data_IF_202967699505
#
_entry.id   IF_202967699505
#
_cell.length_a   1.000
_cell.length_b   1.000
_cell.length_c   1.000
_cell.angle_alpha   90.00
_cell.angle_beta   90.00
_cell.angle_gamma   90.00
#
_symmetry.space_group_name_H-M   'P 1'
#
loop_
_entity.id
_entity.type
_entity.pdbx_description
1 polymer ?
#
# COMPACT_ATOMS: atom_id res chain seq x y z
N UNK A 1 -12.92 33.74 28.05
CA UNK A 1 -12.60 34.37 27.65
C UNK A 1 -12.29 33.52 26.35
N UNK A 2 -13.08 34.50 25.41
CA UNK A 2 -13.14 32.83 23.56
C UNK A 2 -11.78 33.43 22.92
N UNK A 3 -11.00 32.37 22.45
CA UNK A 3 -9.50 32.34 22.48
C UNK A 3 -9.85 32.12 20.66
N UNK A 4 -10.50 31.20 20.58
CA UNK A 4 -11.15 30.74 19.12
C UNK A 4 -12.08 31.58 18.36
N UNK A 5 -12.25 32.48 18.45
CA UNK A 5 -12.96 33.35 17.71
C UNK A 5 -12.19 33.65 16.24
N UNK A 6 -11.10 34.17 16.25
CA UNK A 6 -10.01 33.84 14.96
C UNK A 6 -9.85 32.94 14.13
N UNK A 7 -10.48 31.59 14.66
CA UNK A 7 -10.88 30.62 13.97
C UNK A 7 -12.02 30.41 13.12
N UNK A 8 -12.80 30.92 13.79
CA UNK A 8 -14.33 30.94 13.63
C UNK A 8 -14.84 31.91 12.68
N UNK A 9 -14.35 33.21 12.99
CA UNK A 9 -14.67 34.16 12.19
C UNK A 9 -14.18 35.13 11.78
N UNK A 10 -14.68 35.60 10.57
CA UNK A 10 -13.93 36.63 9.58
C UNK A 10 -13.44 37.58 10.34
N UNK A 11 -12.50 38.38 10.03
CA UNK A 11 -11.86 39.78 10.29
C UNK A 11 -12.80 40.85 10.26
N UNK A 12 -13.17 41.25 11.26
CA UNK A 12 -14.57 42.60 11.66
C UNK A 12 -13.94 43.62 10.56
N UNK A 13 -15.12 44.42 10.23
CA UNK A 13 -14.39 45.82 9.55
C UNK A 13 -14.37 46.50 10.80
N UNK A 14 -12.85 46.81 11.23
CA UNK A 14 -12.85 48.24 11.96
C UNK A 14 -12.93 49.84 12.26
N UNK A 15 -13.45 49.48 10.91
CA UNK A 15 -14.13 51.07 11.17
C UNK A 15 -15.93 50.76 11.76
N UNK A 16 -16.42 49.98 11.47
CA UNK A 16 -17.94 49.66 12.18
C UNK A 16 -17.88 48.75 13.27
N UNK A 17 -17.10 48.32 13.81
CA UNK A 17 -16.76 47.30 14.93
C UNK A 17 -15.46 47.47 15.95
N UNK A 18 -14.72 48.47 16.38
CA UNK A 18 -13.78 48.45 16.91
C UNK A 18 -13.49 47.79 18.09
N UNK A 19 -14.60 47.20 18.88
CA UNK A 19 -14.10 46.49 20.53
C UNK A 19 -14.26 44.71 19.95
N UNK A 20 -15.03 44.49 18.82
CA UNK A 20 -14.86 43.16 17.83
C UNK A 20 -13.66 42.97 17.53
N UNK A 21 -13.04 44.15 16.73
CA UNK A 21 -12.06 43.87 16.22
C UNK A 21 -10.50 43.71 17.19
N UNK A 22 -10.68 44.61 18.31
CA UNK A 22 -9.70 43.83 19.05
C UNK A 22 -9.76 42.75 19.38
N UNK A 23 -10.65 42.15 20.13
CA UNK A 23 -11.39 40.94 20.49
C UNK A 23 -10.87 40.06 19.55
N UNK A 24 -11.07 40.81 18.52
CA UNK A 24 -10.34 39.25 17.17
C UNK A 24 -9.28 39.25 17.00
N UNK A 25 -8.39 40.47 17.13
CA UNK A 25 -6.89 40.77 17.11
C UNK A 25 -6.05 39.90 18.30
N UNK A 26 -6.77 39.84 19.32
CA UNK A 26 -6.26 39.21 20.74
C UNK A 26 -6.45 37.94 20.75
N UNK A 27 -7.59 37.22 19.94
CA UNK A 27 -7.51 36.06 19.44
C UNK A 27 -6.81 35.28 18.54
N UNK A 28 -6.34 36.10 17.95
CA UNK A 28 -5.41 35.78 16.52
C UNK A 28 -4.30 35.60 17.02
N UNK A 29 -3.66 37.18 17.88
CA UNK A 29 -2.43 36.69 18.24
C UNK A 29 -2.53 35.29 19.32
N UNK A 30 -3.17 35.40 20.46
CA UNK A 30 -3.13 34.01 21.23
C UNK A 30 -3.52 32.77 20.46
N UNK A 31 -3.96 32.81 19.34
CA UNK A 31 -4.19 31.34 18.92
C UNK A 31 -2.94 31.36 18.26
N UNK A 32 -2.41 32.10 17.56
CA UNK A 32 -0.67 32.04 16.69
C UNK A 32 0.45 31.45 17.98
N UNK A 33 0.07 32.04 19.16
CA UNK A 33 1.02 31.18 20.00
C UNK A 33 1.03 30.41 20.56
N UNK A 34 0.07 29.87 20.35
CA UNK A 34 -0.48 28.21 21.21
C UNK A 34 0.24 27.43 20.05
N UNK A 35 -0.36 27.50 18.74
CA UNK A 35 -0.21 26.76 17.39
C UNK A 35 1.60 27.09 17.60
N UNK A 36 2.22 27.45 17.62
CA UNK A 36 3.98 27.88 17.10
C UNK A 36 4.39 27.12 18.33
N UNK A 37 3.91 27.07 19.57
CA UNK A 37 4.40 26.60 20.67
C UNK A 37 4.12 25.06 20.13
N UNK A 38 2.96 24.65 19.94
CA UNK A 38 2.78 22.93 20.07
C UNK A 38 2.65 22.57 19.04
N UNK A 39 3.49 22.85 17.89
CA UNK A 39 3.54 22.32 16.82
C UNK A 39 4.97 22.27 16.93
N UNK A 40 5.14 20.73 16.47
CA UNK A 40 7.16 20.36 16.41
C UNK A 40 7.38 21.17 15.41
N UNK A 41 8.73 21.21 16.46
CA UNK A 41 9.74 22.02 15.64
C UNK A 41 10.27 21.69 13.86
N UNK A 42 9.79 20.22 13.80
CA UNK A 42 10.07 19.58 12.25
C UNK A 42 9.39 20.29 11.04
N UNK A 43 7.92 20.56 12.02
CA UNK A 43 6.89 21.13 10.98
C UNK A 43 6.41 22.84 11.04
N UNK A 44 7.37 23.74 11.73
CA UNK A 44 7.48 25.19 11.83
C UNK A 44 7.61 26.03 10.42
N UNK A 45 9.04 24.94 9.17
CA UNK A 45 9.17 25.28 8.09
C UNK A 45 8.31 25.21 7.26
N UNK A 46 6.79 24.73 7.22
CA UNK A 46 6.20 24.30 7.00
C UNK A 46 4.82 25.87 6.42
N UNK A 47 4.58 26.65 7.22
CA UNK A 47 4.20 27.92 7.62
C UNK A 47 5.16 28.95 6.96
N UNK A 48 4.14 29.79 5.85
CA UNK A 48 5.45 30.85 5.66
C UNK A 48 5.07 31.67 6.36
N UNK A 49 6.57 32.66 6.75
CA UNK A 49 6.61 33.69 8.25
C UNK A 49 5.57 34.75 7.58
N UNK A 50 4.98 35.54 6.13
CA UNK A 50 4.02 36.15 5.67
C UNK A 50 2.21 35.67 6.47
N UNK A 51 2.22 34.99 6.97
CA UNK A 51 1.21 34.01 7.58
C UNK A 51 1.11 35.00 9.16
N UNK A 52 -0.12 35.89 9.05
CA UNK A 52 -0.51 36.31 10.02
C UNK A 52 -1.80 36.46 11.00
N UNK A 53 -2.69 35.12 10.07
CA UNK A 53 -3.82 34.73 10.29
C UNK A 53 -3.42 33.63 11.08
N UNK A 54 -4.20 33.43 12.17
CA UNK A 54 -4.45 31.86 13.04
C UNK A 54 -5.10 31.17 12.22
N UNK A 55 -5.90 31.17 11.39
CA UNK A 55 -6.63 30.61 10.23
C UNK A 55 -5.98 30.15 8.81
N UNK A 56 -5.37 31.01 8.29
CA UNK A 56 -4.08 30.42 7.74
C UNK A 56 -3.31 29.89 7.75
N UNK A 57 -2.99 30.16 9.08
CA UNK A 57 -1.60 29.28 9.83
C UNK A 57 -2.29 27.49 10.12
N UNK A 58 -3.36 27.91 10.46
CA UNK A 58 -3.94 26.36 10.85
C UNK A 58 -4.33 25.88 9.31
N UNK A 59 -4.71 26.23 8.21
CA UNK A 59 -4.93 25.92 6.63
C UNK A 59 -3.49 25.29 6.29
N UNK A 60 -2.82 25.99 6.66
CA UNK A 60 -1.17 25.20 6.13
C UNK A 60 -0.53 24.51 6.78
N UNK A 61 -1.12 24.41 7.87
CA UNK A 61 -0.31 22.86 8.66
C UNK A 61 -1.30 21.78 8.40
N UNK A 62 -2.54 22.36 7.88
CA UNK A 62 -3.85 21.27 7.54
C UNK A 62 -3.12 20.41 6.51
N UNK A 63 -2.70 21.40 5.41
CA UNK A 63 -2.08 20.64 4.31
C UNK A 63 -1.06 19.71 4.44
N UNK A 64 -0.26 19.77 5.47
CA UNK A 64 0.60 18.87 5.86
C UNK A 64 0.21 17.78 5.85
N UNK A 65 -0.75 17.37 6.97
CA UNK A 65 -1.91 16.07 7.33
C UNK A 65 -3.20 15.83 6.16
N UNK A 66 -2.94 16.35 5.25
CA UNK A 66 -3.76 15.76 4.26
C UNK A 66 -3.23 15.02 3.66
N UNK A 67 -3.84 13.65 3.56
CA UNK A 67 -3.35 12.17 3.19
C UNK A 67 -3.06 12.19 1.74
N UNK A 68 -1.70 12.36 1.54
CA UNK A 68 -0.88 12.75 0.49
C UNK A 68 -1.67 11.07 -0.35
N UNK A 69 -2.64 11.61 -0.95
CA UNK A 69 -3.10 10.46 -1.81
C UNK A 69 -2.51 9.67 -2.62
N UNK A 70 -1.34 10.84 -3.31
CA UNK A 70 -0.37 9.98 -4.42
C UNK A 70 0.56 9.52 -3.76
N UNK A 71 0.86 10.04 -2.16
CA UNK A 71 2.08 8.57 -2.08
C UNK A 71 1.29 7.58 -1.46
N UNK A 72 -0.17 7.26 -1.11
CA UNK A 72 -1.23 6.37 -1.29
C UNK A 72 -0.95 5.13 -1.97
N UNK A 73 -1.02 5.68 -3.16
CA UNK A 73 -0.93 5.29 -4.85
C UNK A 73 0.47 4.58 -4.52
N UNK A 74 1.68 5.55 -4.38
CA UNK A 74 2.57 5.05 -4.43
C UNK A 74 3.49 3.89 -3.51
N UNK A 75 2.90 4.18 -2.56
CA UNK A 75 2.86 3.06 -1.84
C UNK A 75 2.48 1.37 -1.53
N UNK A 76 1.18 1.65 -2.12
CA UNK A 76 0.52 0.28 -3.31
C UNK A 76 0.57 0.34 -4.63
N UNK A 77 1.40 1.18 -4.96
CA UNK A 77 1.88 0.84 -6.63
C UNK A 77 3.03 -0.29 -5.76
N UNK A 78 4.27 0.42 -5.00
CA UNK A 78 5.24 -0.19 -4.75
C UNK A 78 5.15 -1.62 -3.97
N UNK A 79 4.11 -1.59 -3.22
CA UNK A 79 3.66 -2.97 -2.56
C UNK A 79 3.35 -3.91 -4.02
N UNK A 80 2.36 -3.67 -5.10
CA UNK A 80 2.50 -4.52 -5.74
C UNK A 80 3.61 -5.29 -6.47
N UNK A 81 4.20 -4.39 -7.06
CA UNK A 81 5.46 -4.35 -7.85
C UNK A 81 6.66 -5.43 -7.12
N UNK A 82 6.95 -4.94 -5.84
CA UNK A 82 8.04 -5.51 -5.02
C UNK A 82 7.06 -6.92 -4.47
N UNK A 83 6.40 -6.98 -4.28
CA UNK A 83 6.04 -8.20 -3.83
C UNK A 83 5.69 -9.34 -4.48
N UNK A 84 6.83 -10.38 -3.84
CA UNK A 84 7.23 -11.96 -4.54
C UNK A 84 6.56 -12.77 -3.60
N UNK A 85 6.43 -13.95 -3.60
CA UNK A 85 5.94 -15.05 -3.19
C UNK A 85 6.97 -15.62 -1.71
N UNK A 86 6.43 -16.27 -1.16
CA UNK A 86 7.58 -16.07 0.12
C UNK A 86 7.63 -17.92 0.32
N UNK A 87 8.89 -18.22 0.52
CA UNK A 87 9.02 -19.31 0.32
C UNK A 87 8.20 -20.91 1.09
N UNK A 88 7.91 -20.44 2.37
CA UNK A 88 6.53 -20.91 2.96
C UNK A 88 5.19 -21.12 2.24
N UNK A 89 4.99 -19.84 1.89
CA UNK A 89 3.58 -19.48 1.58
C UNK A 89 2.76 -20.25 0.22
N UNK A 90 1.33 -20.84 -0.13
CA UNK A 90 0.95 -21.29 -1.03
C UNK A 90 0.97 -20.21 -1.99
N UNK A 91 0.70 -20.74 -3.57
CA UNK A 91 0.41 -20.22 -4.23
C UNK A 91 -0.63 -19.42 -4.10
N UNK A 92 -1.72 -20.30 -4.01
CA UNK A 92 -3.16 -19.67 -3.43
C UNK A 92 -2.98 -18.34 -3.02
N UNK A 93 -2.55 -18.49 -1.56
CA UNK A 93 -2.13 -17.29 -1.02
C UNK A 93 -1.52 -15.92 -1.52
N UNK A 94 -0.51 -16.30 -2.32
CA UNK A 94 -0.02 -15.11 -2.95
C UNK A 94 -0.81 -14.25 -3.91
N UNK A 95 -1.50 -15.51 -4.45
CA UNK A 95 -2.39 -14.99 -5.73
C UNK A 95 -3.22 -13.92 -4.99
N UNK A 96 -3.93 -14.51 -3.99
CA UNK A 96 -5.33 -13.65 -3.31
C UNK A 96 -4.73 -12.64 -2.42
N UNK A 97 -3.38 -12.59 -1.93
CA UNK A 97 -2.82 -11.47 -1.48
C UNK A 97 -2.88 -10.54 -2.56
N UNK A 98 -1.76 -11.11 -3.94
CA UNK A 98 -1.62 -9.64 -5.00
C UNK A 98 -2.83 -9.22 -5.61
N UNK A 99 -3.54 -10.31 -5.18
CA UNK A 99 -5.16 -9.47 -6.17
C UNK A 99 -5.77 -8.53 -4.82
N UNK A 100 -5.97 -8.31 -3.56
CA UNK A 100 -6.44 -7.63 -2.94
C UNK A 100 -5.49 -6.48 -2.91
N UNK A 101 -4.35 -6.86 -2.85
CA UNK A 101 -3.01 -5.11 -3.63
C UNK A 101 -3.82 -4.08 -4.72
N UNK A 102 -4.50 -5.48 -5.73
CA UNK A 102 -5.30 -4.62 -7.02
C UNK A 102 -6.51 -4.16 -6.45
N UNK A 103 -6.81 -4.41 -5.67
CA UNK A 103 -8.72 -4.63 -5.46
C UNK A 103 -8.13 -2.74 -4.45
N UNK A 104 -7.14 -2.45 -3.69
CA UNK A 104 -6.97 -1.82 -3.05
C UNK A 104 -6.92 -0.43 -4.03
N UNK A 105 -6.00 -0.50 -5.21
CA UNK A 105 -5.24 -0.04 -6.24
C UNK A 105 -6.77 0.60 -6.51
N UNK A 106 -7.89 0.03 -7.50
CA UNK A 106 -8.99 0.18 -7.81
C UNK A 106 -9.57 0.79 -6.93
N UNK A 107 -9.39 1.12 -5.36
CA UNK A 107 -10.10 1.90 -4.61
C UNK A 107 -9.78 3.39 -4.93
N UNK A 108 -8.19 3.19 -4.62
CA UNK A 108 -7.59 4.61 -4.89
C UNK A 108 -7.77 5.31 -6.25
N UNK A 109 -8.93 4.76 -7.28
CA UNK A 109 -8.95 5.02 -8.86
C UNK A 109 -8.03 4.93 -9.57
N UNK A 110 -6.91 3.79 -9.24
CA UNK A 110 -6.85 3.05 -10.38
C UNK A 110 -7.39 1.90 -11.20
N UNK A 111 -7.77 1.75 -12.35
CA UNK A 111 -8.62 0.88 -12.58
C UNK A 111 -7.65 0.32 -13.84
N UNK A 112 -6.92 -0.59 -13.49
CA UNK A 112 -6.38 -1.94 -14.13
C UNK A 112 -7.65 -3.03 -14.65
N UNK A 113 -6.74 -3.67 -15.82
CA UNK A 113 -7.68 -4.61 -16.78
C UNK A 113 -7.69 -5.71 -16.07
N UNK A 114 -8.54 -6.59 -15.96
CA UNK A 114 -8.15 -7.75 -15.05
C UNK A 114 -7.64 -9.14 -15.87
N UNK A 115 -7.56 -8.39 -17.47
CA UNK A 115 -6.54 -9.77 -18.40
C UNK A 115 -4.83 -9.05 -17.85
N UNK A 116 -4.57 -7.77 -17.56
CA UNK A 116 -2.98 -7.26 -16.98
C UNK A 116 -2.96 -7.67 -15.94
N UNK A 117 -3.93 -7.83 -14.75
CA UNK A 117 -3.84 -8.17 -13.54
C UNK A 117 -3.63 -9.65 -13.70
N UNK A 118 -4.14 -10.43 -14.47
CA UNK A 118 -3.36 -12.01 -14.34
C UNK A 118 -2.38 -12.29 -15.31
N UNK A 119 -1.63 -11.38 -16.57
CA UNK A 119 -0.65 -11.40 -16.81
C UNK A 119 0.29 -11.38 -15.87
N UNK A 120 0.58 -9.64 -14.89
CA UNK A 120 1.71 -9.74 -13.76
C UNK A 120 1.60 -10.87 -12.94
N UNK A 121 0.24 -11.25 -12.42
CA UNK A 121 0.56 -12.22 -11.98
C UNK A 121 1.37 -13.48 -12.61
N UNK A 122 0.61 -14.08 -13.24
CA UNK A 122 1.38 -15.25 -14.19
C UNK A 122 2.99 -14.46 -14.20
N UNK A 123 3.66 -13.57 -14.52
CA UNK A 123 4.89 -13.02 -14.73
C UNK A 123 5.58 -13.22 -12.94
N UNK A 124 5.10 -13.07 -12.42
CA UNK A 124 5.58 -12.76 -10.83
C UNK A 124 5.35 -14.37 -10.38
N UNK A 125 5.09 -15.36 -10.96
CA UNK A 125 5.39 -16.45 -10.35
C UNK A 125 6.71 -17.21 -10.35
N UNK A 126 7.35 -17.98 -9.37
CA UNK A 126 8.88 -18.20 -9.52
C UNK A 126 9.03 -19.41 -10.39
N UNK A 127 9.66 -19.98 -11.04
CA UNK A 127 10.15 -20.91 -12.06
C UNK A 127 9.87 -22.19 -11.65
N UNK A 128 9.28 -22.65 -10.59
CA UNK A 128 8.95 -23.89 -10.56
C UNK A 128 7.42 -23.91 -10.89
N UNK A 129 7.12 -23.10 -11.08
CA UNK A 129 5.26 -22.98 -11.70
C UNK A 129 5.64 -22.54 -13.19
N UNK A 130 6.85 -22.43 -13.90
CA UNK A 130 6.52 -22.73 -15.48
C UNK A 130 6.11 -23.41 -15.90
N UNK A 131 5.83 -24.56 -15.95
CA UNK A 131 4.75 -25.51 -16.29
C UNK A 131 3.42 -24.72 -16.62
N UNK A 132 2.95 -24.21 -15.61
CA UNK A 132 1.80 -23.66 -15.64
C UNK A 132 1.56 -22.39 -16.45
N UNK A 133 3.16 -21.72 -16.41
CA UNK A 133 3.35 -20.21 -17.24
C UNK A 133 3.01 -20.79 -18.69
N UNK A 134 3.44 -21.52 -18.95
CA UNK A 134 3.59 -22.06 -20.72
C UNK A 134 2.72 -22.76 -21.19
N UNK A 135 1.27 -23.35 -19.91
CA UNK A 135 0.06 -23.73 -20.46
C UNK A 135 -0.73 -22.53 -20.47
N UNK A 136 -0.09 -21.39 -19.80
CA UNK A 136 -1.41 -20.05 -19.88
C UNK A 136 -1.16 -18.98 -21.35
N UNK A 137 0.57 -19.13 -21.20
CA UNK A 137 0.85 -18.70 -22.61
C UNK A 137 0.92 -19.09 -24.14
N UNK A 138 0.59 -20.55 -24.01
CA UNK A 138 0.05 -21.50 -25.75
C UNK A 138 -1.30 -20.97 -25.77
N UNK A 139 -1.79 -20.68 -24.65
CA UNK A 139 -3.66 -21.18 -24.95
C UNK A 139 -4.40 -19.35 -25.41
N UNK A 140 -2.96 -18.22 -25.65
CA UNK A 140 -3.55 -17.04 -26.60
C UNK A 140 -5.28 -16.12 -25.56
N UNK A 141 -5.08 -17.42 -24.71
CA UNK A 141 -7.12 -16.42 -23.96
C UNK A 141 -6.56 -15.34 -22.97
N UNK A 142 -7.69 -14.40 -22.66
CA UNK A 142 -7.94 -13.55 -22.01
C UNK A 142 -7.78 -14.46 -20.84
N UNK A 143 -7.36 -14.67 -19.35
CA UNK A 143 -7.53 -15.48 -18.40
C UNK A 143 -7.69 -14.58 -17.39
N UNK A 144 -9.06 -15.04 -17.11
CA UNK A 144 -9.61 -14.63 -15.51
C UNK A 144 -8.67 -14.37 -14.57
N UNK A 145 -8.25 -13.95 -13.49
CA UNK A 145 -8.42 -14.57 -12.53
C UNK A 145 -8.89 -15.57 -11.43
N UNK A 146 -9.73 -15.70 -11.80
CA UNK A 146 -10.23 -17.02 -11.39
C UNK A 146 -9.24 -18.33 -11.79
N UNK A 147 -9.82 -18.54 -13.04
CA UNK A 147 -9.16 -19.57 -13.96
C UNK A 147 -7.90 -19.78 -13.13
N UNK A 148 -6.84 -18.37 -12.90
CA UNK A 148 -5.70 -18.35 -12.67
C UNK A 148 -5.34 -19.26 -11.05
N UNK A 149 -6.70 -19.25 -10.32
CA UNK A 149 -6.60 -19.89 -8.94
C UNK A 149 -7.11 -21.12 -8.70
N UNK A 150 -7.73 -21.62 -10.12
CA UNK A 150 -8.29 -23.05 -10.02
C UNK A 150 -6.64 -24.07 -10.39
N UNK A 151 -6.33 -23.52 -11.44
CA UNK A 151 -4.92 -23.64 -12.39
C UNK A 151 -3.89 -24.06 -11.18
N UNK A 152 -3.72 -22.79 -10.50
CA UNK A 152 -2.74 -23.04 -9.43
C UNK A 152 -2.87 -23.86 -8.37
N UNK A 153 -4.00 -23.99 -8.12
CA UNK A 153 -4.45 -24.84 -6.80
C UNK A 153 -3.86 -26.49 -7.26
N UNK A 154 -4.45 -26.68 -8.88
CA UNK A 154 -3.96 -28.27 -9.46
C UNK A 154 -2.51 -28.23 -9.50
N UNK A 155 -1.77 -27.36 -9.82
CA UNK A 155 -0.28 -27.51 -9.76
C UNK A 155 0.57 -27.65 -8.53
N UNK A 156 0.03 -26.96 -7.73
CA UNK A 156 0.50 -27.37 -5.96
C UNK A 156 0.55 -28.58 -5.53
N UNK A 157 -0.82 -29.32 -6.19
CA UNK A 157 -0.70 -30.89 -5.43
C UNK A 157 -0.03 -31.12 -6.42
N UNK A 158 0.11 -31.51 -7.45
CA UNK A 158 1.37 -32.14 -8.76
C UNK A 158 2.64 -31.97 -8.20
N UNK A 159 2.82 -30.59 -7.57
CA UNK A 159 4.29 -30.33 -6.87
C UNK A 159 4.53 -31.00 -5.77
N UNK A 160 3.30 -31.09 -4.68
CA UNK A 160 3.68 -31.83 -3.70
C UNK A 160 3.98 -33.30 -3.80
N UNK A 161 3.46 -33.56 -4.69
CA UNK A 161 3.15 -35.05 -4.93
C UNK A 161 4.55 -35.45 -5.73
N UNK A 162 5.04 -34.75 -6.41
CA UNK A 162 6.51 -34.95 -7.41
C UNK A 162 7.73 -34.55 -6.31
N UNK A 163 7.87 -33.86 -5.21
CA UNK A 163 8.30 -33.55 -4.08
C UNK A 163 8.59 -34.95 -3.15
N UNK A 164 7.46 -35.32 -3.25
CA UNK A 164 7.17 -36.45 -1.70
C UNK A 164 7.83 -38.01 -2.69
N UNK A 165 7.46 -37.89 -4.11
CA UNK A 165 8.32 -39.06 -4.49
C UNK A 165 9.55 -38.78 -4.66
N UNK A 166 10.61 -37.69 -5.27
CA UNK A 166 11.79 -37.28 -5.19
C UNK A 166 12.16 -37.64 -3.59
N UNK A 167 11.73 -37.74 -2.62
CA UNK A 167 12.59 -37.57 -1.06
C UNK A 167 12.50 -38.90 -1.04
N UNK A 168 11.56 -39.79 -1.19
CA UNK A 168 11.61 -41.06 -1.26
C UNK A 168 12.02 -41.88 -2.33
N UNK A 169 12.31 -41.75 -3.40
CA UNK A 169 13.52 -42.19 -4.83
C UNK A 169 14.96 -42.08 -3.54
N UNK A 170 15.40 -40.62 -3.18
CA UNK A 170 16.38 -40.51 -2.28
C UNK A 170 16.92 -41.76 -1.19
N UNK A 171 15.57 -41.46 -0.67
CA UNK A 171 16.05 -42.55 0.54
C UNK A 171 16.57 -43.93 0.69
N UNK A 172 15.60 -44.48 -0.80
CA UNK A 172 15.99 -46.05 -0.83
C UNK A 172 17.17 -46.60 -1.73
N UNK A 173 18.04 -45.70 -2.46
CA UNK A 173 19.50 -45.22 -3.02
C UNK A 173 20.57 -45.94 -1.89
N UNK A 174 20.44 -45.60 -0.45
CA UNK A 174 21.19 -45.40 0.41
C UNK A 174 21.45 -47.28 1.26
N UNK A 175 20.37 -48.09 0.98
CA UNK A 175 20.80 -50.08 0.97
C UNK A 175 21.15 -50.66 -0.21
N UNK A 176 21.96 -50.61 -0.50
CA UNK A 176 22.38 -51.59 -1.29
C UNK A 176 23.85 -51.67 -1.08
N UNK A 177 25.17 -52.16 -0.32
CA UNK A 177 26.68 -52.69 -1.09
C UNK A 177 27.02 -53.18 0.71
N UNK A 178 26.41 -54.95 0.63
CA UNK A 178 27.24 -55.41 1.63
C UNK A 178 27.67 -56.46 0.52
N UNK A 179 29.01 -56.25 0.47
CA UNK A 179 29.90 -57.30 -0.71
C UNK A 179 30.02 -58.45 0.04
N UNK A 180 30.06 -59.85 0.00
CA UNK A 180 30.38 -60.84 0.42
C UNK A 180 31.73 -60.79 -0.73
N UNK A 181 32.74 -60.95 0.31
CA UNK A 181 34.02 -61.70 -0.48
C UNK A 181 34.52 -63.25 0.24
N UNK A 182 34.82 -64.40 -0.18
CA UNK A 182 34.87 -65.46 0.22
C UNK A 182 36.10 -65.68 1.23
#
# INVERSE_FOLDING_TARGET
>A
MDLDISLREEHPDPSKQIEETKQWERSNRISLMIMRIRIPQQFRGVVPEDVTTSREYLAAVEKCYEKNVKSEVEIVLDEFSSMRKQPEESVREYIMTKMSVAAKMKQLGMHIPDDVVASILLASLPSEYDSLKNICSWGQKKWSTHQLIYHCVQDEDSLKLEKKKRDLAVGDSGKKRKTFEE
#
